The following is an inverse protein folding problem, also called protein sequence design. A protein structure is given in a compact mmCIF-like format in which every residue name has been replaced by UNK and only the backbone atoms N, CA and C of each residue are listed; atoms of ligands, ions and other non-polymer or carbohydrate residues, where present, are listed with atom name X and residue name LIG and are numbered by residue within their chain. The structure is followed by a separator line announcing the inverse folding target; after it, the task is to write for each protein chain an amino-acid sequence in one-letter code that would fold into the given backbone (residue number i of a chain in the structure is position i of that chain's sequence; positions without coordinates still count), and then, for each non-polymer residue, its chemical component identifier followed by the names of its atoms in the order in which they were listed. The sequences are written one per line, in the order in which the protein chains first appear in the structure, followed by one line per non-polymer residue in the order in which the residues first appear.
data_IF_850224083155
#
_entry.id   IF_850224083155
#
_cell.length_a   1.000
_cell.length_b   1.000
_cell.length_c   1.000
_cell.angle_alpha   90.00
_cell.angle_beta   90.00
_cell.angle_gamma   90.00
#
_symmetry.space_group_name_H-M   'P 1'
#
loop_
_entity.id
_entity.type
_entity.pdbx_description
1 polymer ?
#
# COMPACT_ATOMS: atom_id res chain seq x y z
N UNK A 1 -3.53 7.44 1.98
CA UNK A 1 -3.45 8.38 2.52
C UNK A 1 -2.12 9.00 3.78
N UNK A 2 -1.78 9.70 3.46
CA UNK A 2 -0.34 10.05 3.98
C UNK A 2 -0.51 11.10 5.19
N UNK A 3 -0.20 11.06 6.60
CA UNK A 3 -0.41 11.56 7.43
C UNK A 3 1.19 12.11 8.12
N UNK A 4 1.74 13.79 7.55
CA UNK A 4 2.96 14.42 7.92
C UNK A 4 3.05 14.22 8.86
N UNK A 5 1.90 15.20 9.71
CA UNK A 5 2.90 15.57 11.47
C UNK A 5 2.60 13.97 12.07
N UNK A 6 2.12 12.77 11.70
CA UNK A 6 2.42 11.97 12.68
C UNK A 6 3.43 10.54 11.72
N UNK A 7 4.37 11.11 10.88
CA UNK A 7 4.46 10.48 9.86
C UNK A 7 4.02 9.03 9.57
N UNK A 8 2.80 8.66 9.41
CA UNK A 8 2.41 7.55 8.78
C UNK A 8 1.27 7.81 7.67
N UNK A 9 1.62 6.53 6.69
CA UNK A 9 0.93 6.50 5.41
C UNK A 9 0.00 5.41 5.89
N UNK A 10 -1.16 5.18 5.29
CA UNK A 10 -2.60 4.34 5.61
C UNK A 10 -2.42 4.24 3.99
N UNK A 11 -3.07 2.57 3.39
CA UNK A 11 -3.94 2.92 2.35
C UNK A 11 -4.18 1.73 2.14
N UNK A 12 -5.62 1.37 1.81
CA UNK A 12 -6.47 0.37 1.52
C UNK A 12 -6.47 0.25 -0.32
N UNK A 13 -6.32 -1.05 -0.57
CA UNK A 13 -5.74 -1.81 -1.49
C UNK A 13 -6.63 -3.20 -1.41
N UNK A 14 -6.50 -3.96 -2.84
CA UNK A 14 -6.78 -5.17 -3.08
C UNK A 14 -6.01 -6.05 -3.33
N UNK A 15 -6.05 -7.34 -2.68
CA UNK A 15 -4.62 -8.55 -3.13
C UNK A 15 -5.36 -9.51 -3.93
N UNK A 16 -5.06 -10.82 -4.14
CA UNK A 16 -5.71 -11.59 -4.67
C UNK A 16 -4.83 -13.17 -3.61
N UNK A 17 -5.75 -12.86 -3.03
CA UNK A 17 -5.43 -14.42 -2.16
C UNK A 17 -5.38 -15.76 -3.25
N UNK A 18 -3.80 -16.05 -3.43
CA UNK A 18 -3.36 -16.83 -3.89
C UNK A 18 -3.29 -18.05 -3.13
N UNK A 19 -3.70 -18.48 -2.21
CA UNK A 19 -3.31 -19.57 -1.38
C UNK A 19 -4.70 -20.20 -1.34
N UNK A 20 -6.19 -19.78 -2.62
CA UNK A 20 -7.11 -20.32 -2.83
C UNK A 20 -7.45 -20.86 -4.20
N UNK A 21 -6.78 -21.77 -5.10
CA UNK A 21 -6.75 -21.62 -6.07
C UNK A 21 -7.69 -21.79 -6.80
N UNK A 22 -9.08 -22.15 -6.29
CA UNK A 22 -10.14 -22.60 -6.94
C UNK A 22 -11.48 -21.21 -6.59
N UNK A 23 -11.13 -20.19 -5.85
CA UNK A 23 -11.92 -19.19 -5.91
C UNK A 23 -10.61 -18.04 -5.40
N UNK A 24 -10.64 -17.33 -6.39
CA UNK A 24 -9.73 -16.41 -6.69
C UNK A 24 -10.38 -15.10 -5.77
N UNK A 25 -10.08 -15.04 -4.74
CA UNK A 25 -10.64 -13.83 -3.97
C UNK A 25 -10.22 -12.83 -3.95
N UNK A 26 -10.51 -11.61 -4.42
CA UNK A 26 -9.83 -10.29 -3.87
C UNK A 26 -10.32 -9.96 -2.01
N UNK A 27 -8.91 -9.68 -1.71
CA UNK A 27 -9.36 -9.49 -0.11
C UNK A 27 -8.99 -8.05 -0.14
N UNK A 28 -9.65 -7.42 1.07
CA UNK A 28 -9.86 -6.02 1.30
C UNK A 28 -8.18 -5.83 2.37
N UNK A 29 -6.99 -5.06 1.80
CA UNK A 29 -6.17 -4.95 3.32
C UNK A 29 -6.16 -3.14 3.46
N UNK A 30 -5.46 -3.59 4.75
CA UNK A 30 -4.92 -1.97 4.67
C UNK A 30 -3.32 -2.27 5.28
N UNK A 31 -2.61 -1.61 4.27
CA UNK A 31 -1.39 -1.60 4.43
C UNK A 31 -0.85 0.12 5.55
N UNK A 32 -0.27 0.08 6.56
CA UNK A 32 0.36 0.84 7.48
C UNK A 32 2.02 0.81 7.36
N UNK A 33 2.66 2.18 7.25
CA UNK A 33 3.95 2.36 7.25
C UNK A 33 4.20 3.42 8.35
N UNK A 34 5.11 3.31 9.58
CA UNK A 34 5.12 4.60 10.07
C UNK A 34 6.39 5.05 10.16
N UNK A 35 6.75 6.11 10.62
CA UNK A 35 8.27 6.53 10.12
C UNK A 35 8.57 6.86 8.83
N UNK A 36 7.26 7.26 7.69
CA UNK A 36 7.42 8.02 6.21
C UNK A 36 7.67 9.37 6.58
N UNK A 37 8.83 9.63 6.06
CA UNK A 37 9.79 11.06 5.76
C UNK A 37 8.65 11.96 4.57
N UNK A 38 8.78 10.94 3.84
CA UNK A 38 7.48 11.30 1.96
C UNK A 38 7.24 10.55 1.55
N UNK A 39 6.10 10.76 0.80
CA UNK A 39 5.28 9.66 0.01
C UNK A 39 4.89 10.87 -1.27
N UNK A 40 5.42 10.45 -2.57
CA UNK A 40 4.60 10.32 -3.67
C UNK A 40 4.31 9.88 -4.20
N UNK A 41 2.75 10.13 -5.27
CA UNK A 41 2.19 8.81 -6.13
C UNK A 41 1.98 9.66 -7.29
N UNK A 42 1.86 8.28 -8.32
CA UNK A 42 1.87 8.66 -9.84
C UNK A 42 0.94 7.98 -10.29
N UNK A 43 -0.10 8.54 -11.04
CA UNK A 43 -1.39 8.42 -11.43
C UNK A 43 -2.66 7.65 -10.90
N UNK A 44 -2.39 8.32 -9.51
CA UNK A 44 -3.77 8.01 -8.33
C UNK A 44 -4.00 9.76 -8.19
N UNK A 45 -5.32 9.56 -8.52
CA UNK A 45 -6.44 10.09 -8.03
C UNK A 45 -6.76 9.95 -6.30
N UNK A 46 -5.93 10.94 -5.89
CA UNK A 46 -6.54 11.14 -4.84
C UNK A 46 -7.99 11.85 -4.25
N UNK A 47 -9.11 12.25 -5.22
CA UNK A 47 -10.10 12.67 -4.87
C UNK A 47 -11.37 11.62 -5.46
N UNK A 48 -10.82 11.30 -5.76
CA UNK A 48 -11.59 10.03 -5.92
C UNK A 48 -11.84 8.66 -5.01
N UNK A 49 -12.88 8.88 -3.71
CA UNK A 49 -12.93 7.95 -2.43
C UNK A 49 -13.22 6.76 -2.87
N UNK A 50 -13.53 6.71 -4.47
CA UNK A 50 -14.05 5.09 -4.54
C UNK A 50 -13.15 3.78 -5.37
N UNK A 51 -11.89 4.70 -5.30
CA UNK A 51 -10.73 4.36 -6.55
C UNK A 51 -10.25 3.19 -5.51
N UNK A 52 -9.96 1.93 -5.98
CA UNK A 52 -9.74 0.70 -5.78
C UNK A 52 -8.62 0.28 -6.29
N UNK A 53 -7.30 0.15 -5.62
CA UNK A 53 -5.97 -0.07 -5.75
C UNK A 53 -5.60 -1.15 -6.05
N UNK A 54 -5.41 -2.59 -6.96
CA UNK A 54 -4.53 -3.70 -6.92
C UNK A 54 -3.35 -3.63 -6.64
N UNK A 55 -3.05 -3.72 -5.65
CA UNK A 55 -1.40 -4.16 -5.82
C UNK A 55 -0.72 -5.65 -6.55
N UNK A 56 0.25 -4.62 -7.21
CA UNK A 56 1.02 -5.94 -7.91
C UNK A 56 2.27 -6.31 -7.06
N UNK A 57 3.06 -4.93 -6.61
CA UNK A 57 4.57 -5.47 -6.83
C UNK A 57 4.60 -4.34 -5.20
N UNK A 58 5.74 -4.94 -4.83
CA UNK A 58 6.21 -4.23 -3.13
C UNK A 58 7.68 -4.39 -3.54
N UNK A 59 8.42 -3.02 -3.94
CA UNK A 59 9.99 -3.53 -4.16
C UNK A 59 10.80 -2.05 -3.05
N UNK A 60 11.70 -2.48 -2.36
CA UNK A 60 12.23 -2.04 -1.65
C UNK A 60 13.80 -1.94 -1.76
N UNK A 61 14.21 -0.36 -1.91
CA UNK A 61 15.82 0.07 -2.31
C UNK A 61 17.03 1.25 -1.19
N UNK A 62 17.67 0.11 -0.93
CA UNK A 62 18.05 0.86 0.03
C UNK A 62 19.21 1.79 -0.52
N UNK A 63 19.02 3.09 0.34
CA UNK A 63 20.08 3.94 -0.29
C UNK A 63 20.77 4.52 1.14
N UNK A 64 21.88 5.04 0.75
CA UNK A 64 22.78 4.75 2.13
C UNK A 64 22.14 5.31 3.57
N UNK A 65 21.68 6.18 4.05
CA UNK A 65 20.65 6.28 4.91
C UNK A 65 19.18 6.29 5.20
N UNK A 66 18.46 6.11 3.82
CA UNK A 66 17.01 5.83 3.90
C UNK A 66 16.64 4.64 2.88
N UNK A 67 15.37 4.20 3.06
CA UNK A 67 14.90 3.15 1.81
C UNK A 67 14.42 4.07 1.60
N UNK A 68 13.80 3.47 0.38
CA UNK A 68 12.41 3.74 -0.61
C UNK A 68 11.96 2.73 -0.78
N UNK A 69 10.51 2.75 -0.69
CA UNK A 69 9.89 1.25 -0.96
C UNK A 69 8.74 2.34 -1.76
N UNK A 70 8.68 1.29 -3.03
CA UNK A 70 7.58 1.53 -4.07
C UNK A 70 6.54 0.39 -4.12
N UNK A 71 5.57 0.91 -4.03
CA UNK A 71 4.07 0.02 -4.10
C UNK A 71 3.70 0.57 -5.86
N UNK A 72 3.69 -0.53 -6.58
CA UNK A 72 3.45 -0.94 -8.00
C UNK A 72 1.77 -1.30 -7.94
N UNK A 73 0.89 -0.63 -8.40
CA UNK A 73 -0.43 -1.06 -8.80
C UNK A 73 -0.83 -1.08 -10.18
N UNK A 74 -2.10 -1.88 -10.38
CA UNK A 74 -2.37 -2.04 -11.71
C UNK A 74 -2.67 -0.63 -12.35
N UNK A 75 -2.64 -0.84 -13.88
CA UNK A 75 -2.60 0.36 -14.86
C UNK A 75 -1.88 1.62 -14.63
N UNK A 76 -0.62 1.24 -14.30
CA UNK A 76 0.87 2.00 -14.15
C UNK A 76 0.72 2.76 -13.42
N UNK A 77 0.15 2.88 -12.10
CA UNK A 77 -0.07 3.44 -11.01
C UNK A 77 0.97 3.26 -10.30
N UNK A 78 1.35 4.23 -8.99
CA UNK A 78 2.72 3.86 -8.48
C UNK A 78 2.51 4.97 -7.44
N UNK A 79 3.14 4.41 -5.90
CA UNK A 79 3.46 5.19 -4.92
C UNK A 79 4.85 4.81 -3.98
N UNK A 80 5.52 6.02 -4.15
CA UNK A 80 6.79 5.70 -3.49
C UNK A 80 7.11 6.76 -1.77
N UNK A 81 7.32 5.55 -1.04
CA UNK A 81 7.87 6.21 0.35
C UNK A 81 9.16 6.31 0.47
N UNK A 82 9.38 7.11 1.45
CA UNK A 82 10.99 7.32 1.96
C UNK A 82 11.01 7.00 3.66
N UNK A 83 11.57 6.55 3.79
CA UNK A 83 12.06 6.19 5.35
C UNK A 83 13.24 6.06 5.72
N UNK A 84 13.49 6.37 6.81
CA UNK A 84 14.63 5.72 7.57
C UNK A 84 14.99 4.41 8.15
N UNK A 85 13.47 4.14 8.26
CA UNK A 85 12.93 2.34 9.31
C UNK A 85 12.46 1.97 8.94
N UNK A 86 12.13 1.05 7.99
CA UNK A 86 10.94 0.06 7.77
C UNK A 86 10.18 -0.39 8.98
N UNK A 87 8.82 0.68 9.08
CA UNK A 87 7.81 -0.26 9.91
C UNK A 87 6.52 -0.65 9.09
N UNK A 88 6.20 -1.31 8.61
CA UNK A 88 4.79 -1.88 7.96
C UNK A 88 4.42 -2.85 8.62
N UNK A 89 2.89 -2.78 8.80
CA UNK A 89 1.98 -3.65 9.35
C UNK A 89 0.61 -3.84 8.10
N UNK A 90 0.51 -4.78 8.22
CA UNK A 90 -0.88 -5.63 6.63
C UNK A 90 -2.23 -5.85 7.79
N UNK A 91 -3.01 -5.23 7.41
CA UNK A 91 -4.15 -6.03 8.00
C UNK A 91 -5.17 -6.40 7.08
N UNK A 92 -5.66 -7.62 7.46
CA UNK A 92 -6.79 -7.71 6.35
C UNK A 92 -8.47 -7.79 7.10
N UNK A 93 -8.91 -6.82 6.00
CA UNK A 93 -10.56 -6.88 6.22
C UNK A 93 -10.95 -8.21 6.69
N UNK A 94 -11.84 -8.34 7.68
CA UNK A 94 -12.94 -9.71 7.38
C UNK A 94 -14.00 -9.01 6.60
N UNK A 95 -14.27 -9.97 5.76
CA UNK A 95 -15.48 -9.84 5.20
C UNK A 95 -17.01 -10.68 6.11
N UNK A 96 -17.43 -10.04 6.44
CA UNK A 96 -18.78 -10.51 7.61
C UNK A 96 -20.01 -10.89 6.56
N UNK A 97 -19.80 -12.16 6.55
CA UNK A 97 -21.00 -12.95 5.80
C UNK A 97 -22.34 -13.21 6.94
N UNK A 98 -22.82 -12.15 6.34
CA UNK A 98 -24.77 -12.74 7.19
C UNK A 98 -25.56 -13.25 6.40
#
# INVERSE_FOLDING_TARGET
KYLPKNKIFLLSLLRIDKENEKNKKSINSIIKFEFIESSKSKNIDQNNPNFLLELLALDILKKEHIFEITLLFSKNRFITLTTEVIDATLEDQKIEYD
#
